data_IF_318691753648
#
_entry.id   IF_318691753648
#
_cell.length_a   1.000
_cell.length_b   1.000
_cell.length_c   1.000
_cell.angle_alpha   90.00
_cell.angle_beta   90.00
_cell.angle_gamma   90.00
#
_symmetry.space_group_name_H-M   'P 1'
#
loop_
_entity.id
_entity.type
_entity.pdbx_description
1 polymer ?
#
# COMPACT_ATOMS: atom_id res chain seq x y z
N UNK A 1 -46.67 37.80 15.68
CA UNK A 1 -46.24 36.61 15.61
C UNK A 1 -46.07 35.76 14.52
N UNK A 2 -46.95 35.69 13.80
CA UNK A 2 -46.93 34.55 12.54
C UNK A 2 -45.54 34.68 11.52
N UNK A 3 -45.42 35.63 10.95
CA UNK A 3 -44.04 35.84 10.28
C UNK A 3 -42.85 35.52 10.43
N UNK A 4 -42.23 35.90 12.06
CA UNK A 4 -41.03 35.62 12.71
C UNK A 4 -41.11 34.13 12.40
N UNK A 5 -41.90 33.37 13.19
CA UNK A 5 -41.95 31.70 12.99
C UNK A 5 -41.59 31.13 11.48
N UNK A 6 -42.17 31.96 10.72
CA UNK A 6 -41.64 31.46 9.31
C UNK A 6 -40.27 31.40 9.01
N UNK A 7 -39.77 32.81 9.41
CA UNK A 7 -38.44 33.44 9.14
C UNK A 7 -37.65 32.11 9.75
N UNK A 8 -37.76 31.88 10.95
CA UNK A 8 -37.36 31.24 11.38
C UNK A 8 -37.36 29.93 11.08
N UNK A 9 -38.42 29.33 10.72
CA UNK A 9 -38.24 27.77 10.00
C UNK A 9 -37.45 28.02 8.56
N UNK A 10 -37.75 29.07 7.70
CA UNK A 10 -36.68 29.03 6.80
C UNK A 10 -35.35 28.85 7.14
N UNK A 11 -35.07 29.73 7.88
CA UNK A 11 -33.51 29.70 8.16
C UNK A 11 -33.05 28.21 8.76
N UNK A 12 -33.94 28.10 9.39
CA UNK A 12 -33.18 26.67 10.13
C UNK A 12 -33.17 25.61 8.98
N UNK A 13 -34.20 25.52 7.67
CA UNK A 13 -34.20 24.99 6.82
C UNK A 13 -33.06 25.00 5.78
N UNK A 14 -32.68 26.40 5.36
CA UNK A 14 -31.19 26.54 4.76
C UNK A 14 -30.04 25.99 6.05
N UNK A 15 -30.23 26.10 7.31
CA UNK A 15 -28.80 25.74 7.91
C UNK A 15 -28.65 24.56 7.84
N UNK A 16 -29.66 23.50 7.92
CA UNK A 16 -29.81 22.07 7.58
C UNK A 16 -29.66 21.46 6.05
N UNK A 17 -29.77 22.20 5.32
CA UNK A 17 -29.48 22.08 3.42
C UNK A 17 -27.68 22.54 3.59
N UNK A 18 -27.37 23.17 4.22
CA UNK A 18 -25.58 23.91 4.25
C UNK A 18 -24.79 22.50 4.83
N UNK A 19 -25.34 21.53 5.91
CA UNK A 19 -24.41 20.92 6.28
C UNK A 19 -24.60 19.31 5.80
N UNK A 20 -25.55 18.83 4.49
CA UNK A 20 -24.87 17.82 3.72
C UNK A 20 -24.09 17.91 2.78
N UNK A 21 -23.32 18.87 2.40
CA UNK A 21 -21.95 18.66 1.63
C UNK A 21 -21.29 17.98 1.92
N UNK A 22 -21.74 16.65 1.72
CA UNK A 22 -19.99 15.87 2.24
C UNK A 22 -19.64 16.12 1.19
N UNK A 23 -18.41 16.75 1.54
CA UNK A 23 -16.93 16.78 0.79
C UNK A 23 -16.17 15.73 0.62
N UNK A 24 -17.19 15.24 -0.55
CA UNK A 24 -16.08 14.38 -1.54
C UNK A 24 -14.48 14.76 -2.07
N UNK A 25 -13.39 13.66 -0.56
CA UNK A 25 -12.07 14.35 -0.57
C UNK A 25 -11.46 14.07 -2.22
N UNK A 26 -11.45 14.93 -2.84
CA UNK A 26 -10.62 14.72 -3.82
C UNK A 26 -8.94 14.47 -2.97
N UNK A 27 -8.29 13.49 -4.14
CA UNK A 27 -6.77 13.26 -3.45
C UNK A 27 -5.51 13.70 -4.32
N UNK A 28 -4.78 14.47 -4.46
CA UNK A 28 -3.69 15.00 -5.30
C UNK A 28 -2.91 13.95 -5.98
N UNK A 29 -2.77 14.62 -7.17
CA UNK A 29 -2.20 13.62 -8.54
C UNK A 29 -1.06 12.82 -7.63
N UNK A 30 -0.22 13.49 -6.69
CA UNK A 30 1.00 12.97 -6.45
C UNK A 30 1.04 11.76 -5.44
N UNK A 31 -0.18 11.99 -4.75
CA UNK A 31 -1.02 10.76 -3.76
C UNK A 31 -1.21 9.58 -4.58
N UNK A 32 -1.73 9.72 -6.26
CA UNK A 32 -2.18 8.21 -6.90
C UNK A 32 -1.40 7.99 -7.65
N UNK A 33 -0.32 8.62 -8.12
CA UNK A 33 0.24 8.04 -9.30
C UNK A 33 2.14 8.52 -8.88
N UNK A 34 2.95 7.58 -9.29
CA UNK A 34 4.55 7.48 -9.86
C UNK A 34 4.31 8.18 -10.83
N UNK A 35 6.12 8.79 -11.08
CA UNK A 35 6.10 9.01 -12.62
C UNK A 35 7.17 7.95 -12.92
N UNK A 36 6.96 7.84 -14.78
CA UNK A 36 7.74 6.58 -15.07
C UNK A 36 9.41 6.80 -15.46
N UNK A 37 10.24 6.47 -15.26
CA UNK A 37 11.48 6.89 -15.11
C UNK A 37 12.31 7.83 -13.79
N UNK A 38 11.43 7.64 -13.07
CA UNK A 38 11.89 8.04 -11.40
C UNK A 38 11.97 6.44 -10.81
N UNK A 39 13.10 6.14 -10.81
CA UNK A 39 13.51 5.11 -9.74
C UNK A 39 14.67 5.50 -8.83
N UNK A 40 14.85 5.03 -7.86
CA UNK A 40 16.00 4.54 -6.80
C UNK A 40 16.76 3.23 -7.78
N UNK A 41 18.15 3.89 -7.76
CA UNK A 41 19.15 2.18 -8.18
C UNK A 41 19.69 1.45 -6.97
N UNK A 42 20.05 0.63 -6.97
CA UNK A 42 20.42 -0.21 -6.05
C UNK A 42 22.17 -0.26 -6.21
N UNK A 43 22.71 0.00 -5.48
CA UNK A 43 24.06 0.02 -5.81
C UNK A 43 24.88 -1.11 -4.68
N UNK A 44 25.70 -2.02 -5.28
CA UNK A 44 26.18 -3.10 -4.49
C UNK A 44 28.14 -2.80 -4.58
N UNK A 45 28.65 -2.43 -3.95
CA UNK A 45 30.00 -2.96 -3.55
C UNK A 45 30.82 -4.57 -2.86
N UNK A 46 31.82 -4.41 -3.25
CA UNK A 46 33.01 -5.49 -2.63
C UNK A 46 33.82 -4.54 -1.50
N UNK A 47 33.92 -4.70 -0.28
CA UNK A 47 35.04 -3.79 1.00
C UNK A 47 35.72 -4.16 1.69
N UNK A 48 36.38 -3.67 2.40
CA UNK A 48 37.08 -4.21 3.79
C UNK A 48 37.00 -3.10 4.68
N UNK A 49 36.73 -4.31 5.96
CA UNK A 49 36.13 -3.26 7.75
C UNK A 49 37.47 -3.83 7.85
N UNK A 50 38.20 -2.73 8.71
CA UNK A 50 39.40 -2.25 9.60
C UNK A 50 39.16 -2.15 11.15
N UNK A 51 39.88 -1.92 11.77
CA UNK A 51 39.75 -1.69 12.87
C UNK A 51 39.34 -2.22 14.16
N UNK A 52 38.32 -3.71 13.73
CA UNK A 52 37.89 -4.79 14.71
C UNK A 52 38.98 -5.55 14.95
N UNK A 53 38.58 -5.24 17.03
CA UNK A 53 39.28 -5.60 18.13
C UNK A 53 38.97 -6.67 18.48
N UNK A 54 39.79 -7.98 17.05
CA UNK A 54 39.74 -9.48 17.20
C UNK A 54 38.33 -9.79 16.48
N UNK A 55 37.49 -9.71 16.29
CA UNK A 55 35.98 -9.97 16.15
C UNK A 55 36.06 -10.16 14.36
N UNK A 56 36.57 -9.86 13.70
CA UNK A 56 36.86 -9.82 12.50
C UNK A 56 36.83 -11.14 11.50
N UNK A 57 37.10 -11.33 10.27
CA UNK A 57 37.37 -13.10 10.23
C UNK A 57 37.78 -14.29 10.60
N UNK A 58 38.58 -14.17 11.25
CA UNK A 58 39.79 -15.11 11.54
C UNK A 58 41.06 -15.38 10.37
N UNK A 59 40.74 -16.46 9.53
CA UNK A 59 41.57 -16.79 8.96
C UNK A 59 40.67 -17.36 7.76
N UNK A 60 40.27 -16.13 7.15
CA UNK A 60 39.19 -16.25 5.49
C UNK A 60 40.36 -16.15 4.56
N UNK A 61 40.57 -16.98 3.53
CA UNK A 61 41.64 -16.65 2.60
C UNK A 61 41.15 -15.15 2.00
N UNK A 62 39.66 -15.13 1.52
CA UNK A 62 39.00 -13.82 1.01
C UNK A 62 39.60 -12.53 1.68
N UNK A 63 39.57 -12.49 2.58
CA UNK A 63 40.30 -11.13 3.75
C UNK A 63 41.04 -11.60 3.66
N UNK A 64 42.12 -12.13 3.67
CA UNK A 64 43.55 -11.87 3.48
C UNK A 64 43.98 -11.41 1.95
N UNK A 65 43.24 -12.29 0.98
CA UNK A 65 44.13 -11.80 -0.41
C UNK A 65 43.32 -10.61 -0.42
N UNK A 66 42.40 -9.90 0.04
CA UNK A 66 41.78 -8.46 -0.32
C UNK A 66 42.62 -7.50 0.38
N UNK A 67 42.99 -8.05 1.73
CA UNK A 67 44.08 -6.95 2.49
C UNK A 67 45.45 -7.22 1.75
N UNK A 68 46.07 -8.15 1.57
CA UNK A 68 47.14 -8.15 0.77
C UNK A 68 47.15 -7.26 -0.49
N UNK A 69 46.18 -7.45 -1.89
CA UNK A 69 45.81 -6.46 -2.88
C UNK A 69 45.90 -5.15 -2.28
N UNK A 70 44.89 -4.54 -1.51
CA UNK A 70 44.91 -3.16 -1.01
C UNK A 70 45.70 -2.46 -0.22
N UNK A 71 46.91 -3.26 0.62
CA UNK A 71 48.32 -3.10 0.80
C UNK A 71 49.54 -3.14 -0.55
N UNK A 72 49.36 -3.64 -1.34
CA UNK A 72 49.83 -3.43 -2.41
C UNK A 72 50.03 -2.49 -3.02
N UNK A 73 48.53 -1.83 -3.20
CA UNK A 73 48.01 -0.48 -3.98
C UNK A 73 49.63 0.27 -3.39
N UNK A 74 49.52 0.31 -2.01
CA UNK A 74 50.15 1.70 -1.43
C UNK A 74 51.98 0.88 -1.65
N UNK A 75 52.32 0.29 -2.46
CA UNK A 75 53.56 -0.14 -3.00
C UNK A 75 54.37 -0.95 -1.75
N UNK A 76 53.44 -2.12 -1.13
CA UNK A 76 53.95 -2.67 0.22
C UNK A 76 53.91 -4.31 -0.61
N UNK A 77 54.59 -5.28 -0.71
CA UNK A 77 54.56 -6.26 -1.12
C UNK A 77 54.07 -7.51 0.67
N UNK A 78 53.24 -7.77 0.64
CA UNK A 78 53.21 -8.76 2.03
C UNK A 78 52.41 -10.18 1.20
N UNK A 79 52.84 -11.00 1.74
CA UNK A 79 52.72 -12.07 2.17
C UNK A 79 51.61 -12.30 2.86
N UNK A 80 50.14 -13.33 1.78
CA UNK A 80 49.23 -13.61 2.54
C UNK A 80 49.29 -14.34 4.01
N UNK A 81 50.56 -14.89 4.23
CA UNK A 81 51.20 -15.80 5.50
C UNK A 81 51.55 -15.01 6.51
N UNK A 82 51.78 -13.48 5.93
CA UNK A 82 52.27 -12.39 7.41
C UNK A 82 51.50 -11.84 7.45
N UNK A 83 49.94 -12.09 7.02
CA UNK A 83 48.71 -11.40 7.51
C UNK A 83 47.75 -12.65 8.29
N UNK A 84 47.29 -11.60 9.34
CA UNK A 84 45.60 -12.14 10.02
C UNK A 84 44.52 -11.03 10.05
N UNK A 85 43.98 -12.00 9.60
CA UNK A 85 42.21 -11.16 9.51
C UNK A 85 41.48 -11.17 10.82
N UNK A 86 42.05 -11.27 12.15
CA UNK A 86 41.33 -10.66 13.12
C UNK A 86 41.03 -9.57 13.78
N UNK A 87 41.47 -8.39 13.15
CA UNK A 87 41.55 -7.24 12.69
C UNK A 87 40.54 -6.98 11.51
N UNK A 88 40.12 -7.11 11.11
CA UNK A 88 39.54 -7.00 9.35
C UNK A 88 38.46 -8.35 8.92
N UNK A 89 37.80 -7.64 8.27
CA UNK A 89 36.42 -8.56 7.40
C UNK A 89 36.26 -8.58 5.98
N UNK A 90 35.85 -8.94 5.24
CA UNK A 90 34.93 -8.83 4.29
C UNK A 90 33.73 -8.67 4.40
N UNK A 91 33.33 -7.35 3.60
CA UNK A 91 32.19 -7.32 3.59
C UNK A 91 31.51 -6.64 1.92
N UNK A 92 30.31 -7.04 2.03
CA UNK A 92 29.31 -6.67 0.95
C UNK A 92 29.16 -4.97 1.60
N UNK A 93 28.86 -3.85 0.79
CA UNK A 93 28.16 -2.80 0.90
C UNK A 93 27.25 -2.16 -0.22
N UNK A 94 25.97 -1.76 0.35
CA UNK A 94 25.41 -1.51 -0.04
C UNK A 94 24.77 -0.36 0.21
N UNK A 95 24.28 0.38 -1.14
CA UNK A 95 23.27 1.72 -0.98
C UNK A 95 22.53 2.24 -2.14
N UNK A 96 21.65 3.02 -1.53
CA UNK A 96 20.49 3.40 -2.67
C UNK A 96 20.50 4.92 -2.91
N UNK A 97 20.91 4.43 -4.45
CA UNK A 97 21.45 5.59 -5.30
C UNK A 97 19.79 6.82 -5.99
N UNK A 98 18.81 7.92 -5.40
CA UNK A 98 18.02 7.68 -5.45
C UNK A 98 17.66 8.71 -6.75
N UNK A 99 17.02 8.65 -7.74
CA UNK A 99 16.71 9.40 -8.91
C UNK A 99 16.84 10.83 -8.72
N UNK A 100 17.45 11.70 -9.40
CA UNK A 100 18.22 13.26 -9.44
C UNK A 100 19.34 13.53 -8.00
N UNK A 101 19.63 12.21 -7.33
CA UNK A 101 20.30 12.76 -6.97
C UNK A 101 21.97 13.63 -7.71
N UNK A 102 22.87 14.57 -7.20
CA UNK A 102 23.93 14.75 -7.96
C UNK A 102 24.96 14.53 -7.48
N UNK A 103 26.19 14.67 -8.39
CA UNK A 103 27.67 14.42 -8.33
C UNK A 103 28.25 14.89 -6.62
N UNK A 104 29.06 14.46 -6.05
CA UNK A 104 29.39 15.04 -4.64
C UNK A 104 28.33 15.38 -3.59
N UNK A 105 27.32 14.95 -3.68
CA UNK A 105 26.27 14.72 -2.83
C UNK A 105 26.21 13.08 -1.98
N UNK A 106 25.95 12.87 -0.72
CA UNK A 106 26.29 12.01 0.39
C UNK A 106 24.70 11.07 0.16
N UNK A 107 25.51 9.40 0.47
CA UNK A 107 24.04 8.86 0.38
C UNK A 107 24.52 7.61 2.00
N UNK A 108 23.52 6.80 2.51
CA UNK A 108 23.66 6.10 3.47
C UNK A 108 24.22 4.99 3.14
N UNK A 109 25.04 4.10 3.38
CA UNK A 109 25.43 2.89 3.09
C UNK A 109 25.11 1.65 4.37
N UNK A 110 24.69 0.45 3.98
CA UNK A 110 24.71 -0.41 4.67
C UNK A 110 26.15 -1.35 4.57
N UNK A 111 26.83 -1.94 5.14
CA UNK A 111 27.64 -2.85 5.33
C UNK A 111 27.30 -3.95 5.87
N UNK A 112 27.58 -5.26 5.66
CA UNK A 112 27.34 -6.58 5.98
C UNK A 112 28.11 -7.35 5.74
N UNK A 113 28.81 -8.32 7.30
CA UNK A 113 29.77 -9.35 6.62
C UNK A 113 29.54 -10.43 5.32
N UNK A 114 30.49 -10.35 5.08
CA UNK A 114 30.54 -12.14 4.19
C UNK A 114 30.82 -13.01 4.75
N UNK A 115 32.37 -12.85 5.94
CA UNK A 115 33.16 -13.55 5.98
C UNK A 115 32.55 -14.23 7.34
N UNK A 116 33.65 -14.79 8.68
CA UNK A 116 33.00 -15.54 9.50
C UNK A 116 33.28 -14.07 10.97
N UNK A 117 33.53 -12.96 10.85
CA UNK A 117 33.39 -12.10 11.39
C UNK A 117 32.14 -11.97 12.49
N UNK A 118 32.34 -12.12 13.81
CA UNK A 118 31.70 -11.87 14.73
C UNK A 118 31.25 -10.58 15.31
N UNK A 119 31.75 -9.43 14.74
CA UNK A 119 31.01 -8.32 14.93
C UNK A 119 31.85 -7.10 13.95
N UNK A 120 31.26 -6.42 13.24
CA UNK A 120 31.92 -5.28 12.54
C UNK A 120 32.25 -4.18 13.84
N UNK A 121 31.62 -3.74 14.99
CA UNK A 121 31.73 -3.02 16.09
C UNK A 121 32.71 -1.97 15.93
N UNK A 122 32.74 -1.04 16.26
CA UNK A 122 34.38 0.05 15.93
C UNK A 122 35.52 -0.26 14.74
N UNK A 123 34.54 -0.81 13.90
CA UNK A 123 35.60 -0.82 12.24
C UNK A 123 35.02 0.44 11.51
N UNK A 124 36.01 0.94 10.23
CA UNK A 124 36.39 1.69 9.56
C UNK A 124 36.16 0.99 7.97
N UNK A 125 35.12 1.14 7.55
CA UNK A 125 34.90 0.75 5.96
C UNK A 125 36.09 1.41 5.07
N UNK A 126 37.25 0.74 4.22
CA UNK A 126 38.02 1.45 3.42
C UNK A 126 37.35 1.77 2.25
N UNK A 127 38.16 2.39 1.55
CA UNK A 127 37.42 3.28 0.29
C UNK A 127 36.83 2.54 -0.91
N UNK A 128 35.76 2.08 -1.10
CA UNK A 128 34.93 1.30 -1.77
C UNK A 128 34.14 1.31 -2.60
N UNK A 129 33.95 1.18 -3.72
CA UNK A 129 33.45 1.42 -5.47
C UNK A 129 32.28 0.70 -4.98
N UNK A 130 30.88 1.64 -5.13
CA UNK A 130 29.56 1.29 -5.34
C UNK A 130 29.25 1.22 -6.79
N UNK A 131 28.90 -0.16 -7.63
CA UNK A 131 28.45 -0.49 -8.75
C UNK A 131 27.44 -0.72 -8.77
N UNK A 132 26.30 0.05 -9.97
CA UNK A 132 25.29 -0.07 -10.30
C UNK A 132 24.86 -1.73 -11.19
N UNK A 133 23.94 -2.32 -11.38
CA UNK A 133 23.42 -3.18 -12.36
C UNK A 133 24.54 -3.05 -13.72
N UNK A 134 24.73 -2.07 -13.88
CA UNK A 134 25.43 -2.25 -15.31
C UNK A 134 26.95 -2.06 -14.97
N UNK A 135 27.85 -2.80 -13.61
CA UNK A 135 29.19 -2.85 -13.69
C UNK A 135 29.83 -1.01 -13.43
N UNK A 136 28.96 0.14 -14.19
CA UNK A 136 29.31 1.23 -13.54
C UNK A 136 29.70 1.52 -12.07
N UNK A 137 30.52 2.22 -11.91
CA UNK A 137 30.77 2.71 -10.34
C UNK A 137 30.35 3.90 -10.66
N UNK A 138 29.07 4.30 -9.58
CA UNK A 138 28.37 5.26 -9.26
C UNK A 138 28.62 6.22 -7.83
N UNK A 139 29.09 5.96 -6.89
CA UNK A 139 29.27 6.08 -5.69
C UNK A 139 30.77 5.15 -4.91
N UNK A 140 31.47 5.88 -4.36
CA UNK A 140 32.80 5.94 -3.60
C UNK A 140 31.96 5.71 -1.84
N UNK A 141 31.80 4.50 -1.27
CA UNK A 141 32.27 4.15 0.07
C UNK A 141 33.17 4.35 1.01
N UNK A 142 33.39 5.09 2.38
CA UNK A 142 34.16 5.29 3.22
C UNK A 142 33.40 5.50 4.37
N UNK A 143 34.02 4.97 5.58
CA UNK A 143 33.74 5.90 7.30
C UNK A 143 33.45 4.79 7.72
N UNK A 144 33.74 5.21 9.06
CA UNK A 144 33.17 4.30 10.29
C UNK A 144 31.66 3.61 10.36
N UNK A 145 31.60 2.71 10.31
CA UNK A 145 30.73 1.64 11.39
C UNK A 145 29.30 1.71 12.05
N UNK A 146 28.36 2.93 12.26
CA UNK A 146 27.74 2.54 13.06
C UNK A 146 26.61 0.55 13.77
N UNK A 147 26.83 0.26 14.35
CA UNK A 147 26.70 -1.40 14.45
C UNK A 147 25.39 -0.81 15.91
N UNK A 148 24.16 -1.55 15.41
CA UNK A 148 23.37 -0.72 16.29
C UNK A 148 22.90 -2.52 17.81
N UNK A 149 24.26 -3.65 17.17
CA UNK A 149 24.01 -5.04 18.30
C UNK A 149 25.57 -4.99 18.84
N UNK A 150 25.43 -5.74 20.01
CA UNK A 150 26.35 -6.46 20.85
C UNK A 150 26.33 -7.61 20.86
N UNK A 151 27.15 -8.72 21.10
CA UNK A 151 27.58 -10.03 21.20
C UNK A 151 28.71 -10.14 22.52
N UNK A 152 28.35 -10.90 23.29
CA UNK A 152 29.38 -11.48 24.30
C UNK A 152 29.87 -12.79 24.37
N UNK A 153 30.83 -13.75 24.07
CA UNK A 153 30.89 -14.83 24.04
C UNK A 153 31.95 -14.92 25.22
N UNK A 154 31.27 -16.38 26.07
CA UNK A 154 31.97 -16.67 27.60
C UNK A 154 32.81 -17.58 27.16
N UNK A 155 33.56 -17.90 27.60
CA UNK A 155 35.02 -18.59 28.13
C UNK A 155 34.47 -20.60 27.67
N UNK A 156 33.04 -20.74 28.19
CA UNK A 156 32.32 -21.90 28.65
C UNK A 156 31.83 -22.22 27.13
N UNK A 157 31.71 -20.95 25.96
CA UNK A 157 30.84 -21.75 25.20
C UNK A 157 29.28 -20.80 24.96
N UNK A 158 29.02 -20.17 26.22
CA UNK A 158 27.92 -19.47 26.09
C UNK A 158 27.70 -18.33 25.22
N UNK A 159 27.34 -18.33 24.14
CA UNK A 159 27.32 -16.95 23.44
C UNK A 159 25.89 -16.21 24.06
N UNK A 160 25.75 -14.54 24.08
CA UNK A 160 24.47 -13.34 24.20
C UNK A 160 24.61 -12.50 22.73
N UNK A 161 23.84 -12.89 22.32
CA UNK A 161 23.73 -11.89 20.90
C UNK A 161 22.15 -11.09 21.16
N UNK A 162 22.43 -9.78 21.15
CA UNK A 162 21.76 -8.58 21.49
C UNK A 162 21.33 -7.71 19.53
N UNK A 163 20.66 -8.13 18.80
CA UNK A 163 20.39 -7.39 17.73
C UNK A 163 21.29 -8.53 16.83
N UNK A 164 21.80 -7.72 15.05
CA UNK A 164 23.01 -8.64 14.81
C UNK A 164 24.13 -7.53 14.18
N UNK A 165 25.37 -7.98 15.07
CA UNK A 165 25.98 -6.84 15.30
C UNK A 165 27.31 -7.02 13.92
N UNK A 166 27.18 -8.65 12.97
CA UNK A 166 27.43 -8.22 12.14
C UNK A 166 27.41 -7.20 10.54
N UNK A 167 26.10 -6.65 11.17
CA UNK A 167 25.46 -5.54 9.78
C UNK A 167 25.65 -4.14 10.71
N UNK A 168 26.06 -3.02 9.98
CA UNK A 168 26.30 -1.45 9.93
C UNK A 168 25.90 -0.78 9.01
N UNK A 169 25.45 0.59 9.59
CA UNK A 169 25.50 1.68 8.60
C UNK A 169 26.68 2.91 8.69
N UNK A 170 26.47 3.00 7.95
CA UNK A 170 27.32 4.50 7.90
C UNK A 170 26.46 5.95 7.62
N UNK A 171 25.90 6.74 8.35
CA UNK A 171 25.06 7.75 7.73
C UNK A 171 26.20 8.53 6.66
N UNK A 172 25.91 8.84 5.92
CA UNK A 172 26.10 10.01 4.62
C UNK A 172 27.65 9.14 4.12
N UNK A 173 27.66 7.68 4.21
CA UNK A 173 28.88 7.14 4.40
C UNK A 173 29.58 7.05 2.66
N UNK A 174 28.74 7.33 1.88
CA UNK A 174 29.08 7.08 0.20
C UNK A 174 28.70 8.45 -0.69
N UNK A 175 29.93 9.14 -1.06
CA UNK A 175 29.85 10.47 -2.24
C UNK A 175 29.40 9.74 -3.82
N UNK A 176 28.42 10.39 -3.83
CA UNK A 176 28.04 9.82 -5.30
C UNK A 176 29.21 10.54 -6.42
N UNK A 177 29.30 9.61 -7.71
CA UNK A 177 30.32 10.12 -8.28
C UNK A 177 29.99 10.33 -9.93
N UNK A 178 28.96 9.76 -9.89
CA UNK A 178 28.03 9.53 -11.43
C UNK A 178 26.85 9.80 -10.75
N UNK A 179 26.45 10.47 -11.52
CA UNK A 179 24.03 10.63 -11.55
C UNK A 179 23.89 9.71 -12.31
N UNK A 180 22.80 9.04 -12.29
CA UNK A 180 22.04 8.37 -13.36
C UNK A 180 21.04 9.43 -14.19
N UNK A 181 21.31 8.80 -15.37
CA UNK A 181 20.18 9.69 -16.32
C UNK A 181 19.13 8.94 -16.05
N UNK A 182 18.01 10.34 -15.94
CA UNK A 182 16.96 10.49 -16.18
C UNK A 182 16.14 10.59 -17.36
N UNK A 183 15.17 10.07 -18.09
CA UNK A 183 14.16 10.64 -18.91
C UNK A 183 14.12 11.81 -18.79
N UNK A 184 13.54 12.32 -17.74
CA UNK A 184 12.29 13.35 -17.43
C UNK A 184 13.03 14.57 -17.84
N UNK A 185 14.78 14.75 -18.18
CA UNK A 185 14.68 16.01 -18.71
C UNK A 185 14.72 16.10 -20.68
N UNK A 186 15.33 14.88 -20.76
CA UNK A 186 15.27 14.42 -22.55
C UNK A 186 13.69 14.19 -23.17
N UNK A 187 12.42 13.76 -22.45
CA UNK A 187 11.49 13.25 -22.39
C UNK A 187 10.39 14.13 -23.29
N UNK A 188 9.94 14.21 -24.65
CA UNK A 188 8.36 15.03 -24.47
C UNK A 188 7.57 14.51 -24.04
N UNK A 189 6.67 13.45 -23.32
CA UNK A 189 5.93 13.07 -22.44
C UNK A 189 6.05 12.59 -21.41
N UNK A 190 5.94 12.99 -20.22
CA UNK A 190 5.89 12.02 -18.92
C UNK A 190 4.55 11.05 -18.93
N UNK A 191 5.15 9.97 -18.36
CA UNK A 191 3.99 8.48 -18.21
C UNK A 191 3.62 8.91 -16.89
N UNK A 192 2.51 9.07 -16.65
CA UNK A 192 2.33 8.69 -14.63
C UNK A 192 1.81 7.41 -14.91
N UNK A 193 2.29 6.59 -13.83
CA UNK A 193 1.73 5.53 -13.07
C UNK A 193 0.63 5.51 -11.94
N UNK A 194 -0.19 4.96 -12.42
CA UNK A 194 -1.26 5.25 -11.08
C UNK A 194 -0.78 3.73 -10.37
N UNK A 195 -0.84 4.41 -8.81
CA UNK A 195 -0.52 3.15 -7.39
C UNK A 195 -1.53 1.84 -7.67
N UNK A 196 -2.83 1.95 -7.70
CA UNK A 196 -4.12 1.56 -8.00
C UNK A 196 -4.46 1.73 -9.22
N UNK A 197 -4.29 0.83 -10.16
CA UNK A 197 -4.50 0.64 -11.36
C UNK A 197 -6.61 0.41 -11.47
N UNK A 198 -7.01 1.53 -12.43
CA UNK A 198 -8.70 1.79 -12.55
C UNK A 198 -8.76 2.69 -14.00
N UNK A 199 -9.26 2.17 -15.42
CA UNK A 199 -10.04 3.04 -16.17
C UNK A 199 -10.65 4.04 -15.95
N UNK A 200 -11.19 3.57 -14.75
CA UNK A 200 -11.97 5.42 -14.64
C UNK A 200 -11.46 6.42 -13.95
N UNK A 201 -10.69 5.99 -13.12
CA UNK A 201 -9.49 6.80 -12.70
C UNK A 201 -8.39 7.64 -13.08
N UNK A 202 -7.98 6.34 -14.26
CA UNK A 202 -7.43 7.12 -15.32
C UNK A 202 -7.52 7.93 -16.16
N UNK A 203 -9.21 7.36 -16.59
CA UNK A 203 -9.55 8.91 -17.32
C UNK A 203 -9.93 10.07 -17.07
N UNK A 204 -10.66 10.07 -15.47
CA UNK A 204 -10.66 11.27 -14.85
C UNK A 204 -9.25 12.17 -14.40
N UNK A 205 -7.73 11.56 -13.97
CA UNK A 205 -6.65 12.05 -14.53
C UNK A 205 -6.85 12.75 -15.58
N UNK A 206 -6.96 12.02 -16.34
CA UNK A 206 -6.65 12.46 -18.29
C UNK A 206 -7.64 13.84 -18.07
N UNK A 207 -8.63 14.04 -17.64
CA UNK A 207 -9.59 15.10 -17.95
C UNK A 207 -9.30 16.54 -16.92
N UNK A 208 -8.99 16.17 -15.75
CA UNK A 208 -8.77 16.97 -14.90
C UNK A 208 -7.55 17.70 -15.35
N UNK A 209 -6.32 16.97 -15.63
CA UNK A 209 -4.90 17.53 -16.41
C UNK A 209 -5.82 18.69 -17.65
N UNK A 210 -6.28 17.86 -18.34
CA UNK A 210 -6.46 18.10 -19.90
C UNK A 210 -7.46 20.04 -19.19
N UNK A 211 -8.24 19.98 -18.85
CA UNK A 211 -9.48 20.94 -18.05
C UNK A 211 -7.83 22.54 -17.53
N UNK A 212 -7.07 21.57 -16.56
CA UNK A 212 -6.08 22.80 -16.64
C UNK A 212 -4.79 23.35 -17.14
N UNK A 213 -4.38 22.19 -18.03
CA UNK A 213 -3.39 22.67 -19.01
C UNK A 213 -3.63 22.88 -20.30
N UNK A 214 -5.13 22.59 -20.84
CA UNK A 214 -5.63 22.69 -22.43
C UNK A 214 -5.85 21.33 -22.98
N UNK A 215 -6.74 20.81 -23.28
CA UNK A 215 -7.24 19.77 -24.58
C UNK A 215 -5.89 18.97 -25.15
N UNK A 216 -6.16 17.40 -25.21
CA UNK A 216 -5.01 16.78 -25.62
C UNK A 216 -3.53 17.22 -25.08
N UNK A 217 -3.60 17.46 -23.54
CA UNK A 217 -2.13 17.68 -22.91
C UNK A 217 -2.16 15.94 -22.01
N UNK A 218 -3.34 15.87 -21.40
CA UNK A 218 -3.34 14.67 -20.97
C UNK A 218 -3.99 13.20 -21.75
N UNK A 219 -3.31 12.29 -21.85
CA UNK A 219 -4.17 10.74 -22.24
C UNK A 219 -3.87 9.63 -21.46
N UNK A 220 -5.30 8.87 -20.82
CA UNK A 220 -4.97 7.43 -20.26
C UNK A 220 -4.30 6.35 -21.63
N UNK A 221 -3.49 5.79 -20.98
CA UNK A 221 -3.25 5.18 -22.31
C UNK A 221 -3.90 3.27 -21.87
N UNK A 222 -3.44 3.27 -20.66
CA UNK A 222 -4.49 2.05 -19.97
C UNK A 222 -4.95 2.33 -18.47
N UNK A 223 -5.63 1.08 -18.09
CA UNK A 223 -5.41 0.84 -16.60
C UNK A 223 -4.73 1.31 -15.25
N UNK A 224 -3.56 1.66 -16.08
CA UNK A 224 -2.40 1.84 -14.93
C UNK A 224 -1.44 3.35 -15.36
N UNK A 225 -1.58 3.75 -16.78
CA UNK A 225 -0.36 4.56 -17.59
C UNK A 225 -1.36 5.62 -17.66
N UNK A 226 -1.05 6.80 -17.62
CA UNK A 226 -1.77 7.73 -18.37
C UNK A 226 -0.52 9.01 -18.79
N UNK A 227 -0.20 9.35 -20.20
CA UNK A 227 0.93 10.04 -20.30
C UNK A 227 -0.07 11.69 -20.72
N UNK A 228 1.18 12.44 -20.43
CA UNK A 228 1.45 13.59 -20.41
C UNK A 228 2.47 14.40 -20.84
N UNK A 229 2.00 15.20 -21.87
CA UNK A 229 3.09 15.93 -22.67
C UNK A 229 3.55 16.83 -21.87
N UNK A 230 4.93 16.99 -21.95
CA UNK A 230 5.89 17.66 -21.56
C UNK A 230 5.87 19.05 -22.16
N UNK A 231 6.48 19.90 -21.72
CA UNK A 231 6.96 21.23 -21.82
C UNK A 231 8.33 21.21 -22.87
N UNK A 232 8.48 21.46 -23.94
CA UNK A 232 9.23 21.52 -24.60
C UNK A 232 11.02 22.26 -24.20
N UNK A 233 10.75 23.09 -23.47
CA UNK A 233 11.56 24.08 -22.44
C UNK A 233 11.97 23.10 -21.25
N UNK A 234 13.29 22.79 -20.97
CA UNK A 234 13.96 22.09 -19.82
C UNK A 234 13.53 23.09 -18.63
N UNK A 235 13.73 24.27 -18.38
CA UNK A 235 13.47 25.05 -17.68
C UNK A 235 11.61 25.11 -17.05
N UNK A 236 11.07 24.78 -17.66
CA UNK A 236 9.80 25.24 -17.44
C UNK A 236 8.76 23.31 -16.92
N UNK A 237 10.07 22.50 -17.49
CA UNK A 237 9.69 20.83 -16.70
C UNK A 237 9.29 20.64 -15.40
N UNK A 238 9.88 21.59 -14.39
CA UNK A 238 9.91 21.51 -13.10
C UNK A 238 8.57 22.23 -12.23
N UNK A 239 8.39 23.29 -13.26
CA UNK A 239 7.22 24.12 -12.41
C UNK A 239 6.05 23.75 -13.01
N UNK A 240 5.70 22.98 -14.36
CA UNK A 240 4.82 22.12 -15.06
C UNK A 240 4.68 21.20 -14.02
N UNK A 241 5.49 20.15 -13.42
CA UNK A 241 5.94 19.13 -12.28
C UNK A 241 5.04 19.57 -11.35
N UNK A 242 5.25 20.79 -10.57
CA UNK A 242 4.74 20.97 -9.65
C UNK A 242 3.67 21.51 -9.73
N UNK A 243 2.75 22.14 -10.53
CA UNK A 243 1.06 22.32 -10.74
C UNK A 243 0.56 21.17 -10.84
N UNK A 244 1.21 19.74 -11.94
CA UNK A 244 0.52 18.56 -12.28
C UNK A 244 0.66 17.51 -11.00
N UNK A 245 1.77 18.18 -9.79
CA UNK A 245 1.68 16.86 -8.78
C UNK A 245 0.42 17.09 -7.96
N UNK A 246 -0.10 18.53 -7.86
CA UNK A 246 -0.92 19.26 -7.03
C UNK A 246 -2.58 19.46 -7.27
N UNK A 247 -2.56 18.75 -8.85
CA UNK A 247 -4.21 18.54 -9.67
C UNK A 247 -4.88 18.00 -8.78
N UNK A 248 -6.12 18.11 -8.23
CA UNK A 248 -6.99 17.44 -7.06
C UNK A 248 -7.70 16.16 -8.22
N UNK A 249 -7.40 15.43 -8.07
CA UNK A 249 -8.33 14.19 -8.46
C UNK A 249 -9.73 13.21 -7.66
N UNK A 250 -11.05 12.97 -8.39
CA UNK A 250 -11.39 12.40 -7.18
C UNK A 250 -11.37 11.16 -8.04
N UNK A 251 -10.48 10.07 -6.99
CA UNK A 251 -10.57 8.81 -7.85
C UNK A 251 -12.27 7.67 -7.84
N UNK A 252 -12.28 6.76 -8.96
CA UNK A 252 -13.11 5.81 -8.44
C UNK A 252 -13.16 5.16 -7.26
N UNK A 253 -14.75 4.88 -6.87
CA UNK A 253 -14.49 4.24 -5.91
C UNK A 253 -13.83 2.58 -6.02
N UNK A 254 -12.90 2.45 -5.09
CA UNK A 254 -12.01 1.27 -4.82
C UNK A 254 -13.39 -0.15 -4.77
N UNK A 255 -12.67 -1.30 -6.03
CA UNK A 255 -13.41 -2.56 -5.76
C UNK A 255 -13.87 -2.81 -4.74
N UNK A 256 -14.64 -3.46 -4.19
CA UNK A 256 -15.01 -4.10 -2.96
C UNK A 256 -14.87 -5.21 -2.35
N UNK A 257 -13.67 -5.31 -1.42
CA UNK A 257 -12.78 -6.17 -1.15
C UNK A 257 -13.12 -6.58 0.67
N UNK A 258 -12.54 -7.65 0.95
CA UNK A 258 -13.29 -8.44 1.94
C UNK A 258 -11.41 -8.96 2.47
N UNK A 259 -10.75 -8.67 3.34
CA UNK A 259 -9.69 -9.18 4.07
C UNK A 259 -9.69 -9.97 5.12
N UNK A 260 -9.49 -11.23 5.04
CA UNK A 260 -9.71 -12.26 5.84
C UNK A 260 -8.17 -12.57 7.06
N UNK A 261 -7.87 -12.15 7.98
CA UNK A 261 -6.79 -12.92 8.45
C UNK A 261 -7.47 -14.20 9.50
N UNK A 262 -7.02 -15.38 8.85
CA UNK A 262 -7.47 -16.51 9.27
C UNK A 262 -6.86 -16.83 10.84
N UNK A 263 -6.05 -16.29 11.09
CA UNK A 263 -4.92 -16.32 12.23
C UNK A 263 -5.69 -15.73 13.42
N UNK A 264 -6.00 -14.34 13.18
CA UNK A 264 -6.44 -13.60 14.02
C UNK A 264 -7.65 -13.19 14.10
N UNK A 265 -8.85 -14.00 13.16
CA UNK A 265 -9.94 -13.70 12.91
C UNK A 265 -10.40 -11.99 12.59
N UNK A 266 -9.35 -10.83 12.19
CA UNK A 266 -9.68 -10.04 11.53
C UNK A 266 -10.52 -9.98 10.85
N UNK A 267 -11.46 -9.24 10.55
CA UNK A 267 -12.05 -8.95 8.72
C UNK A 267 -12.24 -7.14 9.16
N UNK A 268 -11.02 -7.58 7.56
CA UNK A 268 -11.58 -5.67 6.89
C UNK A 268 -12.05 -5.88 5.88
N UNK A 269 -13.50 -4.73 5.94
CA UNK A 269 -14.18 -5.17 4.64
C UNK A 269 -13.73 -3.14 4.00
N UNK A 270 -13.35 -3.54 2.95
CA UNK A 270 -13.35 -2.56 2.12
C UNK A 270 -14.13 -2.11 0.94
N UNK A 271 -14.43 -0.39 0.44
CA UNK A 271 -15.83 -0.50 -0.78
C UNK A 271 -16.73 -0.55 0.02
N UNK A 272 -17.64 -0.50 -0.59
CA UNK A 272 -19.59 -0.96 -0.54
C UNK A 272 -19.92 -2.26 -1.42
N UNK A 273 -19.25 -3.20 -0.11
CA UNK A 273 -19.31 -4.41 -0.31
C UNK A 273 -20.99 -4.83 0.26
N UNK A 274 -21.60 -5.35 -0.49
CA UNK A 274 -23.18 -6.03 -0.54
C UNK A 274 -23.06 -7.63 -1.39
N UNK A 275 -24.34 -7.81 0.02
CA UNK A 275 -24.89 -9.32 -0.20
C UNK A 275 -26.27 -8.86 -0.45
N UNK A 276 -26.08 -10.32 -1.63
CA UNK A 276 -27.51 -10.39 -2.30
C UNK A 276 -28.03 -11.89 -1.48
N UNK A 277 -29.14 -12.00 -1.95
CA UNK A 277 -30.46 -12.77 -0.75
C UNK A 277 -29.70 -13.96 -1.28
N UNK A 278 -29.34 -14.22 0.25
CA UNK A 278 -29.02 -15.98 0.69
C UNK A 278 -29.20 -16.68 2.10
N UNK A 279 -29.08 -18.05 2.11
CA UNK A 279 -29.24 -18.34 3.62
C UNK A 279 -28.08 -19.32 3.54
N UNK A 280 -27.11 -18.80 4.51
CA UNK A 280 -25.57 -19.67 4.80
C UNK A 280 -26.62 -20.16 6.55
N UNK A 281 -26.10 -21.88 6.56
CA UNK A 281 -26.32 -22.17 7.60
C UNK A 281 -24.79 -22.48 8.03
N UNK A 282 -24.26 -22.47 9.61
CA UNK A 282 -23.06 -23.19 9.93
C UNK A 282 -22.90 -23.65 11.03
N UNK A 283 -22.94 -24.78 11.67
CA UNK A 283 -23.13 -24.96 13.12
C UNK A 283 -24.43 -24.76 13.65
N UNK A 284 -24.69 -24.22 14.81
CA UNK A 284 -25.93 -23.84 15.19
C UNK A 284 -26.30 -21.95 14.98
N UNK A 285 -25.57 -22.01 14.06
CA UNK A 285 -25.94 -20.29 13.23
C UNK A 285 -26.20 -20.09 12.41
N UNK A 286 -27.48 -19.65 11.59
CA UNK A 286 -27.65 -19.62 10.19
C UNK A 286 -28.06 -17.63 9.62
N UNK A 287 -27.82 -17.60 8.86
CA UNK A 287 -27.60 -16.43 8.17
C UNK A 287 -28.63 -16.61 7.11
N UNK A 288 -29.79 -15.65 7.00
CA UNK A 288 -30.68 -15.49 5.82
C UNK A 288 -30.70 -14.17 5.35
N UNK A 289 -30.59 -13.23 4.39
CA UNK A 289 -30.53 -12.53 3.60
C UNK A 289 -31.95 -12.57 2.31
N UNK A 290 -33.01 -11.76 2.52
CA UNK A 290 -34.19 -11.89 2.13
C UNK A 290 -34.53 -10.04 1.33
N UNK A 291 -34.80 -10.32 0.01
CA UNK A 291 -35.81 -9.57 -0.37
C UNK A 291 -36.88 -8.79 -0.26
N UNK A 292 -36.70 -7.30 0.75
CA UNK A 292 -38.07 -7.06 0.82
C UNK A 292 -38.79 -6.10 -0.49
N UNK A 293 -39.85 -7.01 -0.84
CA UNK A 293 -40.65 -6.22 -2.11
C UNK A 293 -41.68 -5.13 -1.10
N UNK A 294 -41.31 -4.13 -1.29
CA UNK A 294 -41.90 -3.48 -0.84
C UNK A 294 -43.75 -3.28 -1.65
N UNK A 295 -44.96 -3.90 -1.58
CA UNK A 295 -45.94 -3.62 -2.14
C UNK A 295 -46.17 -1.99 -1.66
N UNK A 296 -46.52 -1.55 -2.49
CA UNK A 296 -47.29 0.18 -2.40
C UNK A 296 -48.62 -0.81 -2.40
N UNK A 297 -49.39 0.38 -1.34
CA UNK A 297 -50.90 0.33 -0.96
C UNK A 297 -51.62 0.74 -2.32
N UNK A 298 -52.47 -0.21 -3.00
CA UNK A 298 -53.32 -0.08 -3.83
C UNK A 298 -54.15 1.75 -3.89
N UNK A 299 -54.25 2.71 -4.65
CA UNK A 299 -54.64 3.74 -4.49
C UNK A 299 -56.15 3.51 -5.10
N UNK A 300 -57.21 3.80 -3.80
CA UNK A 300 -58.91 3.53 -4.37
C UNK A 300 -58.86 5.09 -5.28
N UNK A 301 -59.22 5.17 -6.43
CA UNK A 301 -59.36 6.43 -6.94
C UNK A 301 -60.84 6.51 -7.10
N UNK A 302 -61.66 7.40 -6.16
CA UNK A 302 -63.12 6.90 -6.25
C UNK A 302 -63.69 8.49 -7.38
N UNK A 303 -64.04 7.94 -8.46
CA UNK A 303 -64.80 9.05 -9.39
C UNK A 303 -66.01 9.08 -9.09
N UNK A 304 -66.83 10.09 -8.45
CA UNK A 304 -68.14 10.26 -8.40
C UNK A 304 -69.06 11.35 -9.67
N UNK A 305 -69.66 10.50 -10.52
CA UNK A 305 -70.59 11.49 -11.52
C UNK A 305 -71.97 10.93 -11.38
N UNK A 306 -72.52 11.84 -11.47
CA UNK A 306 -73.92 12.41 -10.74
C UNK A 306 -74.92 11.25 -10.94
N UNK A 307 -74.96 9.64 -11.56
CA UNK A 307 -76.08 8.98 -11.63
C UNK A 307 -75.57 7.23 -11.73
N UNK A 308 -73.88 7.10 -11.57
CA UNK A 308 -73.35 5.87 -11.47
C UNK A 308 -72.24 5.36 -10.70
N UNK A 309 -72.25 4.68 -9.65
CA UNK A 309 -71.17 4.66 -8.73
C UNK A 309 -70.43 3.62 -9.10
N UNK A 310 -69.27 3.30 -9.49
CA UNK A 310 -68.49 2.24 -10.10
C UNK A 310 -67.29 2.17 -8.99
N UNK A 311 -67.40 0.99 -8.38
CA UNK A 311 -66.13 0.71 -7.37
C UNK A 311 -65.50 -0.30 -8.31
N UNK A 312 -64.15 0.16 -8.60
CA UNK A 312 -63.17 -1.07 -9.36
C UNK A 312 -62.24 -0.93 -8.26
N UNK A 313 -62.24 -2.52 -7.47
CA UNK A 313 -61.63 -2.85 -6.68
C UNK A 313 -60.62 -3.74 -6.90
N UNK A 314 -59.39 -3.63 -7.30
CA UNK A 314 -58.24 -4.07 -7.72
C UNK A 314 -57.67 -5.40 -6.49
N UNK A 315 -57.96 -6.37 -7.00
CA UNK A 315 -57.54 -7.41 -5.95
C UNK A 315 -56.06 -7.14 -5.37
N UNK A 316 -55.72 -6.96 -4.21
CA UNK A 316 -54.43 -7.27 -3.79
C UNK A 316 -54.04 -8.92 -4.56
N UNK A 317 -53.41 -9.08 -4.84
CA UNK A 317 -52.29 -10.37 -4.87
C UNK A 317 -51.98 -10.71 -3.65
N UNK A 318 -52.04 -11.30 -2.65
CA UNK A 318 -51.58 -11.68 -1.69
C UNK A 318 -50.44 -12.89 -1.63
N UNK A 319 -49.92 -12.94 -1.92
CA UNK A 319 -48.82 -14.05 -1.49
C UNK A 319 -48.50 -14.35 -0.22
N UNK A 320 -49.25 -15.72 -0.42
CA UNK A 320 -48.76 -16.32 1.06
C UNK A 320 -47.46 -16.71 1.00
N UNK A 321 -47.02 -16.54 2.60
CA UNK A 321 -45.99 -16.56 2.68
C UNK A 321 -45.52 -18.44 3.67
N UNK A 322 -45.27 -19.03 3.18
CA UNK A 322 -45.61 -20.47 4.11
C UNK A 322 -44.74 -19.88 4.34
N UNK A 323 -45.12 -20.06 6.40
CA UNK A 323 -44.14 -20.09 7.23
C UNK A 323 -43.86 -21.66 7.41
N UNK A 324 -42.40 -22.53 7.30
CA UNK A 324 -42.44 -23.58 7.76
C UNK A 324 -41.33 -23.36 8.88
N UNK A 325 -42.14 -23.61 10.00
CA UNK A 325 -41.56 -23.90 10.93
C UNK A 325 -41.30 -25.34 11.35
N UNK A 326 -39.95 -25.78 10.68
CA UNK A 326 -39.62 -26.81 11.24
C UNK A 326 -38.43 -27.20 12.58
N UNK A 327 -39.03 -27.56 13.62
CA UNK A 327 -38.44 -27.58 15.19
C UNK A 327 -37.12 -28.28 15.24
N UNK A 328 -36.50 -27.29 15.42
CA UNK A 328 -35.02 -27.49 16.56
C UNK A 328 -34.21 -26.86 16.98
N UNK A 329 -33.71 -27.06 18.16
CA UNK A 329 -33.51 -26.36 19.39
C UNK A 329 -32.27 -25.36 19.11
N UNK A 330 -33.31 -24.58 19.62
CA UNK A 330 -31.98 -22.75 19.46
C UNK A 330 -31.28 -22.41 18.37
N UNK A 331 -31.78 -22.65 16.92
CA UNK A 331 -30.76 -22.32 16.05
C UNK A 331 -31.38 -20.50 16.19
N UNK A 332 -30.34 -20.14 16.27
CA UNK A 332 -30.24 -18.27 16.11
C UNK A 332 -30.16 -17.62 14.44
N UNK A 333 -31.31 -17.72 13.66
CA UNK A 333 -31.49 -17.09 12.50
C UNK A 333 -31.16 -15.71 12.68
N UNK A 334 -30.27 -15.26 11.73
CA UNK A 334 -30.66 -13.74 10.96
C UNK A 334 -31.26 -13.81 9.94
N UNK A 335 -31.89 -12.65 9.81
CA UNK A 335 -32.52 -12.51 8.40
C UNK A 335 -32.18 -11.04 8.03
N UNK A 336 -31.76 -10.64 7.02
CA UNK A 336 -31.07 -9.38 6.85
C UNK A 336 -32.14 -8.83 5.22
N UNK A 337 -32.07 -7.86 4.81
CA UNK A 337 -32.81 -7.31 3.77
C UNK A 337 -31.74 -7.25 2.52
N UNK A 338 -32.08 -7.58 1.02
CA UNK A 338 -31.50 -7.16 0.37
C UNK A 338 -30.91 -5.69 -0.04
N UNK A 339 -29.71 -5.99 0.13
CA UNK A 339 -28.65 -4.92 -0.22
C UNK A 339 -27.86 -4.07 1.36
N UNK A 340 -28.22 -5.14 2.25
CA UNK A 340 -27.66 -5.26 3.51
C UNK A 340 -25.97 -5.18 3.61
N UNK A 341 -25.25 -4.02 4.12
CA UNK A 341 -23.91 -4.17 3.59
C UNK A 341 -23.29 -5.28 4.60
N UNK A 342 -22.13 -6.02 4.01
CA UNK A 342 -21.33 -6.57 5.06
C UNK A 342 -20.83 -6.04 6.20
N UNK A 343 -20.94 -5.23 6.61
CA UNK A 343 -20.31 -4.59 8.05
C UNK A 343 -21.46 -4.83 8.98
N UNK A 344 -23.00 -4.72 8.28
CA UNK A 344 -24.44 -4.91 9.27
C UNK A 344 -24.66 -6.31 9.96
N UNK A 345 -23.65 -6.74 8.96
CA UNK A 345 -23.94 -8.62 9.19
C UNK A 345 -22.92 -9.08 9.62
N UNK A 346 -21.73 -8.43 9.62
CA UNK A 346 -20.53 -8.65 10.80
C UNK A 346 -20.62 -8.23 11.95
N UNK A 347 -21.41 -7.02 12.26
CA UNK A 347 -21.63 -6.80 13.51
C UNK A 347 -23.11 -7.21 14.10
N UNK A 348 -24.06 -8.10 13.66
CA UNK A 348 -24.59 -8.41 14.10
C UNK A 348 -24.10 -10.12 14.23
N UNK A 349 -23.26 -10.81 13.69
CA UNK A 349 -22.63 -12.38 13.74
C UNK A 349 -21.68 -11.69 15.23
N UNK A 350 -20.95 -10.83 15.23
CA UNK A 350 -20.14 -10.12 16.59
C UNK A 350 -20.66 -10.29 17.58
N UNK A 351 -22.21 -9.41 17.66
CA UNK A 351 -23.04 -9.28 18.79
C UNK A 351 -23.48 -10.48 19.58
N UNK A 352 -23.39 -11.64 19.00
CA UNK A 352 -23.75 -13.60 19.32
C UNK A 352 -22.35 -13.18 20.25
N UNK A 353 -20.90 -13.16 20.00
CA UNK A 353 -19.81 -13.84 20.52
C UNK A 353 -19.50 -14.84 19.68
N UNK A 354 -19.80 -15.18 18.45
CA UNK A 354 -19.51 -16.28 17.61
C UNK A 354 -17.81 -15.97 17.42
N UNK A 355 -17.11 -17.42 17.03
CA UNK A 355 -15.89 -17.56 16.97
C UNK A 355 -15.34 -17.04 15.63
N UNK A 356 -14.04 -16.62 15.63
CA UNK A 356 -13.87 -16.08 14.55
C UNK A 356 -13.78 -16.95 13.30
N UNK A 357 -13.04 -18.15 14.10
CA UNK A 357 -13.39 -19.24 13.19
C UNK A 357 -14.86 -19.20 11.94
N UNK A 358 -15.71 -19.17 12.75
CA UNK A 358 -17.16 -19.17 12.65
C UNK A 358 -17.58 -18.30 11.19
N UNK A 359 -17.00 -17.24 11.61
CA UNK A 359 -17.34 -15.91 10.68
C UNK A 359 -16.45 -16.01 9.58
N UNK A 360 -15.14 -16.73 8.99
CA UNK A 360 -14.53 -17.01 7.92
C UNK A 360 -15.33 -17.71 6.95
N UNK A 361 -15.55 -19.09 7.94
CA UNK A 361 -16.29 -20.16 7.04
C UNK A 361 -17.96 -19.46 6.73
N UNK A 362 -18.26 -18.82 7.32
CA UNK A 362 -20.04 -18.17 7.29
C UNK A 362 -19.79 -17.19 5.20
N UNK A 363 -18.30 -16.85 5.60
CA UNK A 363 -17.92 -15.44 4.72
C UNK A 363 -17.69 -16.49 3.50
N UNK A 364 -16.65 -17.54 3.62
CA UNK A 364 -16.20 -18.40 2.45
C UNK A 364 -17.75 -18.99 2.04
N UNK A 365 -18.38 -19.82 2.57
CA UNK A 365 -19.60 -19.82 1.95
C UNK A 365 -20.63 -19.25 1.10
N UNK A 366 -20.87 -17.21 1.99
CA UNK A 366 -21.32 -16.43 0.53
C UNK A 366 -20.42 -16.23 -0.55
N UNK A 367 -19.38 -16.61 -0.31
CA UNK A 367 -18.28 -16.22 -1.60
C UNK A 367 -18.63 -17.24 -2.37
N UNK A 368 -18.58 -18.04 -2.00
CA UNK A 368 -19.05 -19.98 -3.26
C UNK A 368 -20.56 -19.60 -3.36
N UNK A 369 -21.25 -19.31 -2.34
CA UNK A 369 -22.68 -18.85 -3.45
C UNK A 369 -22.62 -17.86 -4.24
N UNK A 370 -22.07 -16.91 -4.54
CA UNK A 370 -22.13 -16.04 -5.46
C UNK A 370 -22.89 -14.83 -4.24
N UNK A 371 -23.26 -14.87 -3.27
CA UNK A 371 -23.99 -13.91 -2.60
C UNK A 371 -23.12 -12.72 -1.96
N UNK A 372 -21.78 -12.84 -2.26
CA UNK A 372 -21.35 -11.84 -1.86
C UNK A 372 -20.13 -10.93 -2.87
N UNK A 373 -21.01 -9.79 -3.43
CA UNK A 373 -20.39 -9.31 -4.64
C UNK A 373 -18.80 -8.30 -4.27
N UNK A 374 -17.66 -8.92 -3.57
CA UNK A 374 -16.61 -8.37 -3.24
C UNK A 374 -15.48 -9.63 -3.72
N UNK A 375 -13.96 -8.87 -3.91
CA UNK A 375 -12.72 -9.73 -3.68
C UNK A 375 -12.80 -10.47 -2.49
N UNK A 376 -12.35 -11.69 -2.25
CA UNK A 376 -12.58 -12.26 -0.87
C UNK A 376 -10.66 -12.54 -1.02
N UNK A 377 -10.14 -11.70 0.14
CA UNK A 377 -8.83 -12.19 0.27
C UNK A 377 -8.32 -12.67 1.59
N UNK A 378 -8.05 -13.96 1.88
CA UNK A 378 -7.24 -14.57 3.20
C UNK A 378 -6.18 -14.57 3.08
N UNK A 379 -5.18 -14.02 4.42
CA UNK A 379 -3.80 -14.25 5.01
C UNK A 379 -3.96 -14.57 6.29
#
# INVERSE_FOLDING_TARGET
>A
MKMSKLIFLIMSLFVIFTSIISQAKADRLKDLVSFAGIRSNQLLGYGLVVGLDGTGDSATNVTLQSMASTISQFGLKVGTSDLTAKNAAAVMVTAELRAFTKVGQTINVTVSSIGKAKSLRGGTLLMTALKGADGQIYAIAQGNLAVGGFGVEGKDGSSLSVNIPTVGSIANGATVERMVETPFINNSNFVMNLHQGDFTTANRIAEEVNKLFGPNVAKAIDKTSVSVRAPKDPGQKVPFMSLLENVDVKPAAPVARVVVNARTGTVVIGGDVRVTPAAVSHGSLTVKVQEQTTTAPGTTTTTQNANTTVTNQTDAVTNQDSELEAGAENVSAFVFDAGTTLSDIVDAINAIGTNSADLVAILEALREAGALRAQMIII
#
